data_IF_077927770599
#
_entry.id   IF_077927770599
#
_cell.length_a   1.000
_cell.length_b   1.000
_cell.length_c   1.000
_cell.angle_alpha   90.00
_cell.angle_beta   90.00
_cell.angle_gamma   90.00
#
_symmetry.space_group_name_H-M   'P 1'
#
loop_
_entity.id
_entity.type
_entity.pdbx_description
1 polymer ?
#
# COMPACT_ATOMS: atom_id res chain seq x y z
N UNK A 1 14.06 -16.87 -16.29
CA UNK A 1 13.76 -18.45 -15.41
C UNK A 1 13.13 -18.26 -13.97
N UNK A 2 13.48 -18.66 -13.06
CA UNK A 2 12.63 -18.95 -11.58
C UNK A 2 14.15 -18.04 -10.90
N UNK A 3 13.26 -16.83 -10.53
CA UNK A 3 14.00 -16.39 -9.66
C UNK A 3 13.88 -16.44 -8.07
N UNK A 4 15.15 -16.08 -7.31
CA UNK A 4 14.82 -16.30 -5.42
C UNK A 4 14.91 -14.99 -4.97
N UNK A 5 14.17 -14.74 -3.83
CA UNK A 5 14.12 -13.47 -3.63
C UNK A 5 13.74 -13.33 -2.20
N UNK A 6 14.23 -12.36 -1.31
CA UNK A 6 13.76 -12.48 -0.27
C UNK A 6 11.83 -12.51 0.19
N UNK A 7 10.61 -12.40 -0.50
CA UNK A 7 9.74 -11.94 -0.43
C UNK A 7 9.32 -13.59 -1.55
N UNK A 8 8.87 -14.41 -1.32
CA UNK A 8 8.56 -15.87 -2.12
C UNK A 8 7.35 -15.15 -3.38
N UNK A 9 6.29 -14.29 -2.49
CA UNK A 9 5.17 -13.83 -3.78
C UNK A 9 6.38 -13.31 -5.16
N UNK A 10 7.24 -12.27 -4.39
CA UNK A 10 7.66 -11.13 -5.58
C UNK A 10 8.51 -12.05 -6.41
N UNK A 11 9.41 -13.12 -5.91
CA UNK A 11 10.01 -13.68 -6.70
C UNK A 11 9.49 -15.01 -7.70
N UNK A 12 8.40 -14.56 -7.08
CA UNK A 12 7.26 -15.87 -8.21
C UNK A 12 6.62 -14.90 -9.07
N UNK A 13 6.32 -13.67 -9.21
CA UNK A 13 5.96 -12.87 -9.86
C UNK A 13 6.96 -12.59 -10.68
N UNK A 14 7.89 -11.82 -10.71
CA UNK A 14 9.38 -12.12 -11.18
C UNK A 14 9.55 -13.16 -12.17
N UNK A 15 8.92 -14.17 -11.55
CA UNK A 15 9.83 -15.49 -12.36
C UNK A 15 8.83 -15.65 -14.01
N UNK A 16 9.61 -16.67 -14.55
CA UNK A 16 9.21 -17.29 -16.08
C UNK A 16 8.85 -18.43 -15.91
N UNK A 17 8.64 -19.19 -16.84
CA UNK A 17 7.76 -20.42 -17.08
C UNK A 17 9.01 -20.86 -17.77
N UNK A 18 10.18 -20.74 -18.31
CA UNK A 18 10.76 -21.04 -19.40
C UNK A 18 11.03 -22.17 -19.45
N UNK A 19 12.14 -22.35 -18.11
CA UNK A 19 12.54 -23.82 -17.56
C UNK A 19 11.76 -24.64 -17.90
N UNK A 20 10.27 -24.52 -18.05
CA UNK A 20 9.23 -25.77 -17.95
C UNK A 20 9.44 -26.29 -19.01
N UNK A 21 10.10 -25.47 -20.47
CA UNK A 21 9.83 -25.70 -21.51
C UNK A 21 11.28 -26.52 -22.40
N UNK A 22 12.54 -26.09 -21.42
CA UNK A 22 13.79 -26.33 -22.12
C UNK A 22 14.04 -27.38 -20.54
N UNK A 23 15.07 -28.77 -21.16
CA UNK A 23 15.82 -29.87 -20.41
C UNK A 23 16.61 -29.19 -19.75
N UNK A 24 17.63 -29.04 -20.43
CA UNK A 24 19.08 -28.11 -19.81
C UNK A 24 19.08 -27.57 -18.56
N UNK A 25 17.67 -26.22 -18.78
CA UNK A 25 17.29 -24.90 -18.01
C UNK A 25 16.66 -25.72 -16.44
N UNK A 26 16.11 -26.92 -17.08
CA UNK A 26 15.26 -27.57 -15.95
C UNK A 26 16.11 -28.58 -15.18
N UNK A 27 17.25 -28.94 -15.05
CA UNK A 27 18.31 -30.11 -15.09
C UNK A 27 19.17 -29.19 -14.29
N UNK A 28 19.57 -27.55 -14.61
CA UNK A 28 20.39 -26.89 -13.68
C UNK A 28 19.73 -26.33 -13.00
N UNK A 29 18.08 -26.20 -12.78
CA UNK A 29 17.26 -25.71 -11.62
C UNK A 29 17.16 -27.03 -10.28
N UNK A 30 17.19 -27.97 -10.64
CA UNK A 30 17.36 -29.18 -9.73
C UNK A 30 18.48 -29.84 -9.27
N UNK A 31 19.69 -29.57 -9.63
CA UNK A 31 21.15 -29.56 -9.60
C UNK A 31 21.51 -28.08 -8.59
N UNK A 32 20.68 -26.61 -9.04
CA UNK A 32 20.76 -25.56 -7.98
C UNK A 32 20.48 -26.00 -6.71
N UNK A 33 19.20 -26.65 -6.40
CA UNK A 33 18.57 -26.76 -5.13
C UNK A 33 18.91 -28.06 -4.52
N UNK A 34 19.78 -28.82 -5.33
CA UNK A 34 20.26 -30.29 -4.46
C UNK A 34 19.27 -31.24 -4.41
N UNK A 35 18.22 -31.38 -5.13
CA UNK A 35 17.23 -32.19 -5.13
C UNK A 35 17.63 -33.46 -5.52
N UNK A 36 18.34 -34.57 -4.75
CA UNK A 36 19.45 -36.16 -5.20
C UNK A 36 18.04 -36.39 -5.27
N UNK A 37 17.46 -36.85 -6.57
CA UNK A 37 16.45 -37.98 -6.67
C UNK A 37 15.53 -37.91 -7.63
N UNK A 38 15.58 -36.91 -7.65
CA UNK A 38 14.06 -36.13 -8.94
C UNK A 38 14.32 -36.51 -10.16
N UNK A 39 14.14 -37.71 -11.18
CA UNK A 39 14.12 -37.98 -12.26
C UNK A 39 13.31 -36.67 -13.03
N UNK A 40 14.10 -35.97 -13.85
CA UNK A 40 13.10 -35.03 -14.68
C UNK A 40 12.36 -36.28 -15.93
N UNK A 41 10.97 -35.79 -15.42
CA UNK A 41 10.26 -36.33 -16.76
C UNK A 41 10.29 -35.86 -18.39
N UNK A 42 10.53 -36.86 -19.19
CA UNK A 42 10.43 -36.05 -20.57
C UNK A 42 9.77 -35.03 -21.09
N UNK A 43 8.69 -34.83 -20.20
CA UNK A 43 7.11 -34.05 -20.75
C UNK A 43 7.79 -32.59 -20.52
N UNK A 44 8.51 -32.29 -21.58
CA UNK A 44 8.91 -31.02 -22.18
C UNK A 44 7.30 -30.26 -22.58
N UNK A 45 6.65 -29.12 -22.21
CA UNK A 45 5.96 -28.22 -22.60
C UNK A 45 6.02 -28.21 -24.08
N UNK A 46 4.59 -27.95 -24.20
CA UNK A 46 4.64 -27.48 -25.63
C UNK A 46 4.28 -26.10 -25.59
N UNK A 47 5.04 -24.99 -26.06
CA UNK A 47 4.42 -23.86 -25.86
C UNK A 47 3.83 -23.55 -27.48
N UNK A 48 3.62 -24.10 -28.22
CA UNK A 48 2.72 -23.83 -28.90
C UNK A 48 0.86 -23.64 -28.74
N UNK A 49 0.84 -24.52 -27.85
CA UNK A 49 -0.82 -24.54 -27.01
C UNK A 49 -1.60 -23.62 -26.51
N UNK A 50 0.12 -22.77 -25.87
CA UNK A 50 -0.30 -21.73 -24.89
C UNK A 50 -0.26 -20.18 -25.78
N UNK A 51 -1.37 -19.39 -25.16
CA UNK A 51 -1.85 -17.84 -25.69
C UNK A 51 -0.16 -17.04 -25.22
N UNK A 52 -0.23 -17.59 -23.94
CA UNK A 52 1.22 -16.89 -23.29
C UNK A 52 2.51 -16.96 -23.93
N UNK A 53 3.64 -16.45 -24.06
CA UNK A 53 5.22 -16.71 -24.50
C UNK A 53 5.54 -16.95 -23.32
N UNK A 54 6.43 -18.15 -23.97
CA UNK A 54 7.44 -18.62 -22.81
C UNK A 54 7.71 -17.76 -21.66
N UNK A 55 8.62 -16.43 -22.60
CA UNK A 55 8.99 -15.02 -21.82
C UNK A 55 7.93 -14.29 -21.11
N UNK A 56 7.09 -14.98 -20.92
CA UNK A 56 6.02 -14.04 -20.17
C UNK A 56 6.22 -14.01 -18.81
N UNK A 57 6.37 -12.61 -18.25
CA UNK A 57 6.49 -13.03 -16.45
C UNK A 57 5.32 -13.35 -16.14
N UNK A 58 5.45 -14.48 -14.14
CA UNK A 58 4.07 -14.85 -13.94
C UNK A 58 3.21 -13.74 -13.47
N UNK A 59 3.95 -12.15 -13.19
CA UNK A 59 2.83 -11.56 -12.87
C UNK A 59 2.20 -10.84 -14.28
N UNK A 60 2.69 -10.97 -15.20
CA UNK A 60 1.51 -10.54 -16.74
C UNK A 60 0.66 -11.65 -16.61
N UNK A 61 1.02 -12.96 -16.52
CA UNK A 61 0.36 -14.21 -16.48
C UNK A 61 -0.93 -13.94 -15.26
N UNK A 62 -0.71 -13.82 -14.00
CA UNK A 62 -1.57 -13.85 -13.33
C UNK A 62 -2.32 -12.29 -13.72
N UNK A 63 -2.07 -11.41 -14.01
CA UNK A 63 -2.72 -10.20 -14.03
C UNK A 63 -4.14 -10.18 -15.03
N UNK A 64 -3.61 -11.36 -16.06
CA UNK A 64 -4.43 -11.70 -17.09
C UNK A 64 -5.24 -13.14 -16.81
N UNK A 65 -5.50 -13.31 -15.09
CA UNK A 65 -6.20 -14.05 -14.56
C UNK A 65 -5.77 -15.88 -15.27
N UNK A 66 -4.71 -15.45 -16.15
CA UNK A 66 -4.05 -16.93 -16.25
C UNK A 66 -5.11 -17.49 -17.09
N UNK A 67 -5.85 -16.72 -17.85
CA UNK A 67 -6.80 -17.36 -18.88
C UNK A 67 -6.31 -17.18 -20.88
N UNK A 68 -5.89 -18.57 -20.66
CA UNK A 68 -5.84 -18.91 -22.14
C UNK A 68 -6.56 -18.76 -22.87
N UNK A 69 -7.79 -18.61 -22.77
CA UNK A 69 -9.18 -18.30 -24.30
C UNK A 69 -10.33 -17.59 -23.68
N UNK A 70 -10.80 -16.85 -23.88
CA UNK A 70 -12.60 -16.26 -23.36
C UNK A 70 -13.53 -17.45 -23.79
N UNK A 71 -14.10 -18.04 -23.37
CA UNK A 71 -15.35 -19.06 -23.98
C UNK A 71 -16.69 -18.28 -23.14
N UNK A 72 -17.09 -17.80 -23.81
CA UNK A 72 -18.85 -16.82 -23.72
C UNK A 72 -19.71 -17.92 -23.17
N UNK A 73 -19.43 -19.43 -23.37
CA UNK A 73 -20.45 -20.73 -23.41
C UNK A 73 -20.29 -21.08 -22.12
N UNK A 74 -18.66 -20.68 -21.49
CA UNK A 74 -18.53 -21.33 -20.04
C UNK A 74 -19.17 -20.43 -18.95
N UNK A 75 -19.93 -20.89 -18.07
CA UNK A 75 -20.03 -20.35 -16.73
C UNK A 75 -19.16 -20.28 -15.79
N UNK A 76 -18.90 -19.38 -15.42
CA UNK A 76 -17.87 -19.99 -13.71
C UNK A 76 -18.51 -19.63 -12.41
N UNK A 77 -19.70 -19.81 -12.60
CA UNK A 77 -20.71 -19.06 -11.14
C UNK A 77 -20.15 -20.09 -10.36
N UNK A 78 -20.24 -21.32 -10.60
CA UNK A 78 -19.55 -22.28 -9.49
C UNK A 78 -17.85 -22.05 -9.20
N UNK A 79 -17.77 -21.86 -9.70
CA UNK A 79 -16.13 -21.47 -9.38
C UNK A 79 -16.07 -20.34 -8.26
N UNK A 80 -16.65 -19.22 -9.13
CA UNK A 80 -16.56 -17.92 -7.89
C UNK A 80 -17.78 -18.43 -6.44
N UNK A 81 -18.42 -19.44 -6.47
CA UNK A 81 -19.32 -19.45 -5.46
C UNK A 81 -18.27 -20.15 -4.74
N UNK A 82 -17.24 -21.19 -5.09
CA UNK A 82 -16.29 -22.04 -4.13
C UNK A 82 -15.09 -21.02 -3.11
N UNK A 83 -14.84 -19.89 -4.29
CA UNK A 83 -13.94 -19.04 -4.10
C UNK A 83 -14.73 -17.68 -3.26
N UNK A 84 -16.02 -17.66 -2.79
CA UNK A 84 -16.57 -16.23 -2.28
C UNK A 84 -15.99 -16.40 -1.07
N UNK A 85 -15.28 -15.05 -0.63
CA UNK A 85 -14.83 -14.97 0.64
C UNK A 85 -16.02 -14.53 1.50
N UNK A 86 -15.98 -15.10 2.87
CA UNK A 86 -17.03 -15.69 3.85
C UNK A 86 -17.25 -13.96 4.68
N UNK A 87 -15.96 -12.91 4.36
CA UNK A 87 -16.53 -11.66 4.82
C UNK A 87 -15.49 -10.60 3.81
N UNK A 88 -15.84 -10.27 3.37
CA UNK A 88 -15.80 -9.16 1.93
C UNK A 88 -14.98 -7.50 3.21
N UNK A 89 -13.66 -7.70 3.22
CA UNK A 89 -12.98 -6.29 3.75
C UNK A 89 -12.78 -5.86 2.78
N UNK A 90 -13.05 -4.60 2.55
CA UNK A 90 -13.46 -3.58 1.24
C UNK A 90 -12.28 -2.63 2.09
N UNK A 91 -11.44 -3.06 1.68
CA UNK A 91 -9.75 -2.16 1.57
C UNK A 91 -9.95 -0.97 0.48
N UNK A 92 -10.14 -0.06 1.48
CA UNK A 92 -10.51 1.26 0.45
C UNK A 92 -8.70 1.91 0.06
N UNK A 93 -8.35 1.48 -0.46
CA UNK A 93 -7.14 1.65 -1.37
C UNK A 93 -7.42 3.42 -1.77
N UNK A 94 -7.51 3.91 -0.60
CA UNK A 94 -7.22 5.65 -1.54
C UNK A 94 -5.92 5.91 -2.16
N UNK A 95 -5.91 5.61 -3.02
CA UNK A 95 -4.53 6.63 -3.90
C UNK A 95 -4.67 7.97 -3.13
N UNK A 96 -3.97 8.39 -1.87
CA UNK A 96 -4.01 9.79 -1.76
C UNK A 96 -4.48 10.62 -2.83
N UNK A 97 -5.65 11.11 -3.00
CA UNK A 97 -6.10 11.72 -4.62
C UNK A 97 -5.38 13.45 -4.93
N UNK A 98 -4.80 13.68 -5.16
CA UNK A 98 -3.53 14.85 -4.90
C UNK A 98 -4.53 15.67 -5.06
N UNK A 99 -5.94 15.97 -5.49
CA UNK A 99 -6.61 16.77 -5.64
C UNK A 99 -6.96 17.19 -3.76
N UNK A 100 -7.22 16.11 -2.66
CA UNK A 100 -7.48 16.12 -1.56
C UNK A 100 -5.87 16.69 -1.09
N UNK A 101 -4.80 16.86 -1.06
CA UNK A 101 -3.96 17.07 -0.93
C UNK A 101 -3.49 18.70 -1.37
N UNK A 102 -4.13 19.02 -2.08
CA UNK A 102 -3.66 20.31 -2.52
C UNK A 102 -5.16 20.88 -1.93
N UNK A 103 -6.36 20.95 -2.02
CA UNK A 103 -7.63 20.99 -1.19
C UNK A 103 -7.29 21.13 0.63
N UNK A 104 -6.78 20.27 0.99
CA UNK A 104 -6.39 20.37 2.57
C UNK A 104 -5.07 21.34 2.79
N UNK A 105 -3.94 21.95 1.64
CA UNK A 105 -2.81 22.53 2.47
C UNK A 105 -3.24 24.00 1.96
N UNK A 106 -4.07 24.06 1.05
CA UNK A 106 -4.75 25.60 1.30
C UNK A 106 -5.72 25.88 2.03
N UNK A 107 -6.68 25.02 2.60
CA UNK A 107 -7.13 25.00 3.79
C UNK A 107 -6.15 25.47 4.65
N UNK A 108 -5.46 24.37 5.32
CA UNK A 108 -4.40 24.69 6.14
C UNK A 108 -3.76 26.26 6.60
N UNK A 109 -3.87 26.88 5.32
CA UNK A 109 -2.99 27.77 5.09
C UNK A 109 -3.49 29.09 5.23
N UNK A 110 -4.86 29.08 4.48
CA UNK A 110 -6.18 30.10 4.81
C UNK A 110 -6.38 30.42 6.04
N UNK A 111 -7.05 28.88 6.28
CA UNK A 111 -7.35 28.34 8.10
C UNK A 111 -6.24 29.36 9.09
N UNK A 112 -4.81 28.88 9.37
CA UNK A 112 -4.14 29.23 10.00
C UNK A 112 -3.69 30.70 10.09
N UNK A 113 -3.74 31.22 9.12
CA UNK A 113 -3.76 33.00 8.72
C UNK A 113 -4.73 33.61 9.46
N UNK A 114 -6.28 32.84 9.57
CA UNK A 114 -7.26 34.29 9.53
C UNK A 114 -7.57 33.79 11.15
N UNK A 115 -7.09 32.18 11.32
CA UNK A 115 -7.38 32.02 13.30
C UNK A 115 -6.33 32.91 14.22
N UNK A 116 -5.09 33.14 13.53
CA UNK A 116 -4.31 33.57 14.17
C UNK A 116 -4.42 34.97 14.22
N UNK A 117 -4.94 35.92 13.06
CA UNK A 117 -5.37 37.03 13.11
C UNK A 117 -6.73 37.32 14.17
N UNK A 118 -7.45 36.58 13.94
CA UNK A 118 -8.72 36.48 15.25
C UNK A 118 -8.21 36.38 16.88
N UNK A 119 -7.35 35.30 17.32
CA UNK A 119 -6.55 34.84 18.31
C UNK A 119 -6.07 36.11 18.97
N UNK A 120 -4.98 36.64 17.87
CA UNK A 120 -4.16 37.54 18.62
C UNK A 120 -4.85 39.23 19.35
N UNK A 121 -6.04 39.59 18.50
CA UNK A 121 -6.52 40.87 19.35
C UNK A 121 -7.32 40.01 20.70
N UNK A 122 -7.72 38.81 20.46
CA UNK A 122 -8.01 38.31 21.71
C UNK A 122 -7.28 38.43 22.87
N UNK A 123 -5.97 37.48 22.42
CA UNK A 123 -4.87 37.64 23.65
C UNK A 123 -4.49 38.79 24.11
N UNK A 124 -4.43 39.35 23.31
CA UNK A 124 -4.07 41.42 23.32
C UNK A 124 -5.09 41.94 24.55
N UNK A 125 -6.41 42.02 24.53
CA UNK A 125 -7.51 42.51 25.55
C UNK A 125 -7.16 41.55 26.88
N UNK A 126 -7.52 39.89 26.56
CA UNK A 126 -7.22 39.24 27.77
C UNK A 126 -5.74 39.89 28.87
N UNK A 127 -4.82 40.18 28.26
CA UNK A 127 -3.47 40.45 28.86
C UNK A 127 -3.83 41.64 29.16
N UNK A 128 -4.41 42.86 28.57
CA UNK A 128 -4.69 44.25 29.12
C UNK A 128 -5.63 44.13 30.11
N UNK A 129 -7.02 43.63 29.88
CA UNK A 129 -8.03 43.62 30.56
C UNK A 129 -8.16 43.02 31.97
N UNK A 130 -7.65 41.76 31.89
CA UNK A 130 -7.97 40.68 32.94
C UNK A 130 -6.31 40.65 33.65
N UNK A 131 -4.97 40.76 32.87
CA UNK A 131 -4.00 39.96 33.63
C UNK A 131 -3.43 41.02 34.24
N UNK A 132 -3.46 42.12 33.64
CA UNK A 132 -2.73 43.25 34.16
C UNK A 132 -3.28 44.24 35.44
N UNK A 133 -4.44 44.31 35.89
CA UNK A 133 -5.16 44.59 37.19
C UNK A 133 -5.46 44.07 38.01
N UNK A 134 -5.70 42.55 37.78
CA UNK A 134 -4.92 41.38 38.38
C UNK A 134 -3.76 41.07 39.26
N UNK A 135 -2.46 41.16 38.55
CA UNK A 135 -1.26 41.55 38.77
C UNK A 135 -1.19 42.76 39.45
N UNK A 136 -2.09 44.03 39.28
CA UNK A 136 -1.57 44.93 39.64
C UNK A 136 -1.97 44.88 41.41
N UNK A 137 -3.50 44.58 41.25
CA UNK A 137 -4.24 44.25 42.95
C UNK A 137 -2.95 43.34 43.47
N UNK A 138 -2.81 42.38 43.25
CA UNK A 138 -1.36 41.53 43.76
C UNK A 138 -0.46 42.21 44.40
N UNK A 139 0.30 42.54 43.52
CA UNK A 139 1.32 44.33 44.08
C UNK A 139 1.24 44.92 45.16
N UNK A 140 -0.38 45.98 45.05
CA UNK A 140 -0.93 46.09 46.36
C UNK A 140 -0.87 45.40 47.64
N UNK A 141 -2.02 44.35 47.02
CA UNK A 141 -1.94 43.38 48.49
C UNK A 141 -0.69 43.17 49.06
N UNK A 142 0.36 42.64 48.39
CA UNK A 142 1.68 42.44 49.16
C UNK A 142 2.82 43.85 49.87
N UNK A 143 2.54 44.94 49.10
CA UNK A 143 2.97 45.93 50.09
C UNK A 143 2.79 46.11 51.17
N UNK A 144 0.81 45.85 51.27
CA UNK A 144 0.32 46.32 52.51
C UNK A 144 0.13 45.19 53.63
N UNK A 145 1.11 43.79 53.26
CA UNK A 145 1.19 43.33 54.11
C UNK A 145 2.13 42.89 54.89
N UNK A 146 3.54 43.75 54.04
CA UNK A 146 4.98 44.35 54.66
C UNK A 146 5.16 45.47 55.37
N UNK A 147 3.79 46.25 56.17
CA UNK A 147 3.76 47.12 56.95
C UNK A 147 2.93 46.36 58.40
N UNK A 148 3.32 45.86 58.79
CA UNK A 148 2.58 45.08 60.14
C UNK A 148 3.84 44.54 61.02
#
# INVERSE_FOLDING_TARGET
GIFVGCYLVEAVLQSDLRCFFDIDCLQQLIDSLSLVNISVPDIILNSTVSHYQEKSSLLQIVSNLMVEEWNNQTSYDNYFKICQPSVCTATYISHGNIVYIITTTIGLIGGLTKVYKFIVPIFIKIIVHVIIPFIRKKRGLNNNVVIL
#
